data_IF_338615739314
#
_entry.id   IF_338615739314
#
_cell.length_a   1.000
_cell.length_b   1.000
_cell.length_c   1.000
_cell.angle_alpha   90.00
_cell.angle_beta   90.00
_cell.angle_gamma   90.00
#
_symmetry.space_group_name_H-M   'P 1'
#
loop_
_entity.id
_entity.type
_entity.pdbx_description
1 polymer ?
#
# COMPACT_ATOMS: atom_id res chain seq x y z
N UNK A 1 17.96 -33.19 31.12
CA UNK A 1 17.22 -32.66 30.07
C UNK A 1 15.82 -31.77 30.70
N UNK A 2 15.73 -30.50 31.02
CA UNK A 2 14.90 -29.59 31.16
C UNK A 2 14.02 -29.59 29.46
N UNK A 3 12.72 -30.19 29.35
CA UNK A 3 11.92 -30.10 28.32
C UNK A 3 11.28 -28.63 28.14
N UNK A 4 11.92 -27.60 27.09
CA UNK A 4 11.19 -26.54 28.07
C UNK A 4 9.93 -26.19 27.60
N UNK A 5 8.65 -26.03 28.06
CA UNK A 5 7.73 -25.85 28.36
C UNK A 5 6.88 -25.13 26.94
N UNK A 6 6.25 -25.34 26.34
CA UNK A 6 5.86 -24.32 25.00
C UNK A 6 4.53 -25.06 24.61
N UNK A 7 3.76 -23.61 24.34
CA UNK A 7 2.65 -24.01 23.93
C UNK A 7 1.89 -23.60 22.60
N UNK A 8 1.20 -24.67 21.91
CA UNK A 8 1.14 -24.53 20.25
C UNK A 8 0.04 -23.78 20.44
N UNK A 9 -0.01 -22.86 19.36
CA UNK A 9 -1.75 -21.74 18.93
C UNK A 9 -1.60 -22.31 17.80
N UNK A 10 -2.88 -21.96 17.62
CA UNK A 10 -2.91 -22.52 15.44
C UNK A 10 -2.24 -20.74 14.93
N UNK A 11 -2.57 -21.19 13.94
CA UNK A 11 -1.95 -19.84 13.27
C UNK A 11 -3.18 -18.93 12.63
N UNK A 12 -3.09 -17.98 12.87
CA UNK A 12 -4.27 -16.86 12.29
C UNK A 12 -4.85 -17.08 11.07
N UNK A 13 -5.66 -17.18 10.41
CA UNK A 13 -5.81 -17.52 9.18
C UNK A 13 -6.13 -16.32 8.81
N UNK A 14 -5.91 -15.06 8.90
CA UNK A 14 -5.79 -13.64 8.29
C UNK A 14 -4.42 -13.46 7.92
N UNK A 15 -3.16 -13.82 8.58
CA UNK A 15 -1.94 -13.76 8.68
C UNK A 15 -1.91 -14.62 7.33
N UNK A 16 -2.30 -15.79 6.90
CA UNK A 16 -1.73 -16.37 5.40
C UNK A 16 -1.72 -15.45 4.16
N UNK A 17 -2.68 -14.26 4.18
CA UNK A 17 -2.42 -13.35 3.05
C UNK A 17 -0.87 -12.41 3.32
N UNK A 18 -0.53 -12.33 4.33
CA UNK A 18 0.07 -11.55 4.74
C UNK A 18 1.65 -12.10 4.75
N UNK A 19 1.49 -13.41 4.67
CA UNK A 19 2.44 -14.58 5.13
C UNK A 19 2.44 -14.66 3.03
N UNK A 20 1.94 -15.10 2.19
CA UNK A 20 1.74 -15.14 0.80
C UNK A 20 2.12 -13.45 0.07
N UNK A 21 2.20 -12.48 0.49
CA UNK A 21 2.33 -11.15 0.12
C UNK A 21 4.06 -11.06 0.17
N UNK A 22 4.34 -12.06 1.34
CA UNK A 22 5.86 -11.76 1.73
C UNK A 22 7.01 -12.60 0.88
N UNK A 23 6.09 -14.07 1.05
CA UNK A 23 6.64 -15.15 -0.52
C UNK A 23 6.60 -14.69 -1.73
N UNK A 24 5.83 -13.77 -1.93
CA UNK A 24 5.36 -12.77 -3.65
C UNK A 24 7.13 -12.32 -3.51
N UNK A 25 7.05 -11.13 -2.86
CA UNK A 25 7.86 -10.20 -2.39
C UNK A 25 9.04 -10.88 -2.49
N UNK A 26 9.86 -12.34 -1.78
CA UNK A 26 10.97 -12.24 -1.97
C UNK A 26 11.10 -12.98 -2.92
N UNK A 27 10.49 -13.09 -4.09
CA UNK A 27 10.94 -13.69 -5.42
C UNK A 27 10.86 -12.43 -6.63
N UNK A 28 11.24 -12.12 -6.18
CA UNK A 28 11.57 -10.39 -7.16
C UNK A 28 12.38 -9.44 -6.55
N UNK A 29 13.77 -9.51 -7.89
CA UNK A 29 14.98 -8.60 -7.87
C UNK A 29 14.84 -7.42 -7.26
N UNK A 30 14.53 -7.22 -6.10
CA UNK A 30 14.85 -6.23 -5.15
C UNK A 30 16.57 -5.59 -5.30
N UNK A 31 16.37 -4.15 -5.62
CA UNK A 31 17.41 -3.36 -5.77
C UNK A 31 16.92 -2.01 -4.33
N UNK A 32 18.15 -1.71 -3.71
CA UNK A 32 17.68 -0.92 -2.12
C UNK A 32 18.01 0.58 -2.71
N UNK A 33 17.41 1.29 -2.97
CA UNK A 33 18.18 2.66 -2.75
C UNK A 33 17.76 3.50 -1.28
N UNK A 34 18.33 4.11 -0.56
CA UNK A 34 18.43 5.27 0.43
C UNK A 34 19.10 6.60 0.03
N UNK A 35 17.77 7.29 0.24
CA UNK A 35 17.85 8.78 0.02
C UNK A 35 18.27 9.59 1.25
N UNK A 36 18.35 10.61 1.60
CA UNK A 36 18.15 11.52 2.65
C UNK A 36 17.56 13.03 1.92
N UNK A 37 16.65 13.74 2.36
CA UNK A 37 15.73 14.76 2.16
C UNK A 37 15.59 15.39 3.01
N UNK A 38 16.09 16.77 2.49
CA UNK A 38 15.99 18.15 3.66
C UNK A 38 14.51 18.31 3.55
N UNK A 39 13.50 17.97 4.58
CA UNK A 39 12.25 18.56 4.61
C UNK A 39 11.76 19.77 5.47
N UNK A 40 13.11 20.82 5.55
CA UNK A 40 12.85 21.87 6.45
C UNK A 40 12.02 22.77 5.86
N UNK A 41 11.84 23.13 4.38
CA UNK A 41 11.14 23.80 4.02
C UNK A 41 9.85 23.42 3.48
N UNK A 42 9.37 21.88 2.83
CA UNK A 42 8.07 21.32 3.17
C UNK A 42 7.34 21.40 4.27
N UNK A 43 8.16 21.19 5.83
CA UNK A 43 7.34 21.28 6.81
C UNK A 43 7.00 22.82 7.22
N UNK A 44 7.61 23.91 7.19
CA UNK A 44 7.76 24.96 7.41
C UNK A 44 5.86 25.76 6.65
N UNK A 45 6.14 25.30 5.34
CA UNK A 45 4.67 25.29 4.22
C UNK A 45 3.79 25.37 4.88
N UNK A 46 3.78 23.64 5.22
CA UNK A 46 2.59 22.86 5.62
C UNK A 46 2.03 23.77 7.17
N UNK A 47 2.94 23.97 8.05
CA UNK A 47 2.98 24.87 9.40
C UNK A 47 2.51 26.53 8.81
N UNK A 48 2.66 26.86 7.93
CA UNK A 48 2.39 28.31 7.52
C UNK A 48 0.96 27.91 6.53
N UNK A 49 0.31 27.49 6.16
CA UNK A 49 -0.65 26.63 5.48
C UNK A 49 -1.87 26.38 6.84
N UNK A 50 -1.02 26.02 7.35
CA UNK A 50 -2.13 25.48 8.89
C UNK A 50 -2.41 26.63 9.34
N UNK A 51 -1.68 27.62 9.92
CA UNK A 51 -1.92 29.17 10.90
C UNK A 51 -2.51 30.01 10.22
N UNK A 52 -2.40 29.56 8.32
CA UNK A 52 -3.71 30.78 7.79
C UNK A 52 -5.14 29.65 7.88
N UNK A 53 -4.98 28.92 7.57
CA UNK A 53 -6.18 28.06 7.40
C UNK A 53 -6.90 27.05 8.54
N UNK A 54 -6.50 27.03 9.93
CA UNK A 54 -6.71 26.09 10.63
C UNK A 54 -6.34 24.61 9.96
N UNK A 55 -6.32 23.92 9.13
CA UNK A 55 -6.52 22.79 8.23
C UNK A 55 -4.51 22.15 8.66
N UNK A 56 -4.50 21.34 9.28
CA UNK A 56 -3.37 20.28 9.97
C UNK A 56 -3.54 19.44 8.00
N UNK A 57 -2.43 19.20 6.86
CA UNK A 57 -2.32 18.36 6.27
C UNK A 57 -1.70 17.64 6.62
N UNK A 58 -1.95 16.55 6.18
CA UNK A 58 -0.96 15.22 6.27
C UNK A 58 0.44 14.88 5.53
N UNK A 59 1.50 15.36 6.23
CA UNK A 59 3.06 14.89 5.56
C UNK A 59 2.82 13.62 4.95
N UNK A 60 2.50 12.82 5.07
CA UNK A 60 2.43 11.79 4.38
C UNK A 60 1.60 11.85 2.50
N UNK A 61 0.12 12.59 2.92
CA UNK A 61 -0.15 13.20 1.85
C UNK A 61 0.66 13.86 1.13
N UNK A 62 1.62 14.59 1.46
CA UNK A 62 2.09 15.22 0.99
C UNK A 62 3.57 14.60 0.30
N UNK A 63 4.19 13.43 0.81
CA UNK A 63 5.50 12.95 0.37
C UNK A 63 4.27 12.52 -0.76
N UNK A 64 3.49 11.74 -0.77
CA UNK A 64 2.36 10.53 -1.54
C UNK A 64 2.14 11.27 -2.95
N UNK A 65 1.73 12.74 -2.56
CA UNK A 65 2.06 13.63 -3.84
C UNK A 65 3.02 14.20 -4.76
N UNK A 66 4.08 13.92 -3.64
CA UNK A 66 5.79 14.68 -4.24
C UNK A 66 5.74 12.84 -5.35
N UNK A 67 5.58 11.52 -4.40
CA UNK A 67 6.16 10.02 -5.24
C UNK A 67 5.26 10.70 -6.88
N UNK A 68 3.95 11.04 -6.78
CA UNK A 68 3.43 11.16 -7.90
C UNK A 68 3.33 11.72 -8.46
N UNK A 69 4.30 12.64 -8.41
CA UNK A 69 5.07 13.68 -9.26
C UNK A 69 5.39 13.15 -10.04
N UNK A 70 6.83 12.84 -9.28
CA UNK A 70 8.17 12.30 -9.54
C UNK A 70 7.90 10.93 -10.76
N UNK A 71 7.02 10.04 -10.70
CA UNK A 71 6.22 9.49 -10.97
C UNK A 71 5.81 9.17 -12.38
N UNK A 72 4.87 10.72 -12.60
CA UNK A 72 4.82 11.36 -13.74
C UNK A 72 5.51 11.70 -14.63
N UNK A 73 6.60 12.10 -13.87
CA UNK A 73 7.86 13.08 -15.23
C UNK A 73 8.13 11.20 -15.32
N UNK A 74 8.32 10.40 -14.96
CA UNK A 74 8.75 9.34 -15.56
C UNK A 74 8.18 7.40 -15.31
N UNK A 75 7.40 7.78 -15.80
CA UNK A 75 6.29 6.59 -15.99
C UNK A 75 6.96 5.22 -16.16
N UNK A 76 7.86 4.77 -17.12
CA UNK A 76 8.59 3.42 -16.42
C UNK A 76 8.74 2.91 -15.34
N UNK A 77 8.99 4.29 -14.59
CA UNK A 77 9.20 3.06 -12.83
C UNK A 77 8.34 2.44 -12.31
N UNK A 78 7.06 2.97 -13.17
CA UNK A 78 5.35 1.62 -11.96
C UNK A 78 5.16 0.95 -13.59
N UNK A 79 6.16 0.83 -14.20
CA UNK A 79 5.46 0.04 -15.47
C UNK A 79 5.79 -1.31 -14.73
N UNK A 80 4.77 -2.45 -15.70
CA UNK A 80 4.74 -3.77 -15.68
C UNK A 80 4.73 -4.84 -16.71
N UNK A 81 5.45 -5.81 -16.83
CA UNK A 81 5.29 -6.56 -18.00
C UNK A 81 4.04 -7.82 -17.59
N UNK A 82 3.61 -7.72 -19.09
CA UNK A 82 2.41 -8.54 -19.22
C UNK A 82 2.69 -10.23 -19.03
N UNK A 83 1.79 -11.17 -19.52
CA UNK A 83 2.19 -12.38 -19.69
C UNK A 83 3.16 -12.75 -21.47
N UNK A 84 2.81 -11.50 -22.46
CA UNK A 84 3.22 -11.60 -23.32
C UNK A 84 4.71 -11.44 -23.57
N UNK A 85 4.94 -10.67 -22.60
CA UNK A 85 6.69 -10.02 -22.24
C UNK A 85 6.13 -8.67 -23.14
N UNK A 86 5.21 -7.77 -23.35
CA UNK A 86 4.82 -6.48 -23.28
C UNK A 86 5.35 -5.81 -22.00
N UNK A 87 5.80 -4.34 -21.85
CA UNK A 87 5.28 -3.34 -20.55
C UNK A 87 4.60 -2.58 -21.18
N UNK A 88 3.60 -2.17 -20.01
CA UNK A 88 2.39 -1.33 -19.91
C UNK A 88 2.75 -0.94 -18.86
N UNK A 89 2.55 0.53 -19.51
CA UNK A 89 2.89 1.82 -18.77
C UNK A 89 1.26 2.29 -18.59
N UNK A 90 1.68 2.78 -16.76
CA UNK A 90 -0.19 3.55 -17.21
C UNK A 90 0.01 5.25 -16.92
N UNK A 91 -1.04 5.49 -17.58
CA UNK A 91 -1.01 6.94 -17.05
C UNK A 91 -1.39 7.64 -15.76
N UNK A 92 -1.77 6.96 -15.17
CA UNK A 92 -2.43 6.70 -13.57
C UNK A 92 -1.58 6.21 -12.76
N UNK A 93 -0.92 6.50 -11.91
CA UNK A 93 -0.17 6.31 -10.51
C UNK A 93 -1.14 6.17 -9.11
N UNK A 94 -1.05 4.77 -9.46
CA UNK A 94 -1.55 4.51 -7.84
C UNK A 94 -0.66 4.16 -7.15
N UNK A 95 -0.58 4.46 -5.47
CA UNK A 95 0.26 4.16 -4.37
C UNK A 95 -0.29 3.83 -3.25
N UNK A 96 -0.11 2.54 -2.98
CA UNK A 96 -0.39 1.22 -1.62
C UNK A 96 0.22 2.23 -0.20
N UNK A 97 -0.19 2.68 0.58
CA UNK A 97 0.73 2.79 1.64
C UNK A 97 -0.23 2.36 3.00
N UNK A 98 0.44 1.79 3.56
CA UNK A 98 0.46 1.25 4.92
C UNK A 98 -0.48 2.18 6.06
N UNK A 99 -2.12 2.23 7.20
CA UNK A 99 -2.42 2.75 7.53
C UNK A 99 -2.35 2.55 9.31
N UNK A 100 -2.27 2.91 10.29
CA UNK A 100 -2.65 2.54 10.94
C UNK A 100 -3.61 3.01 11.99
N UNK A 101 -4.52 2.05 12.26
CA UNK A 101 -5.82 1.78 12.81
C UNK A 101 -5.84 1.27 14.45
N UNK A 102 -7.13 2.26 15.08
CA UNK A 102 -6.99 0.92 16.10
C UNK A 102 -8.42 0.03 16.23
N UNK A 103 -8.74 -0.99 16.50
CA UNK A 103 -9.83 -1.56 16.03
C UNK A 103 -9.66 -2.53 17.62
N UNK A 104 -10.54 -2.71 17.97
CA UNK A 104 -10.97 -3.69 19.29
C UNK A 104 -9.72 -3.01 20.38
N UNK A 105 -9.15 -2.17 20.69
CA UNK A 105 -8.02 -1.61 21.64
C UNK A 105 -6.86 -2.26 21.07
N UNK A 106 -6.60 -2.47 19.62
CA UNK A 106 -5.23 -3.35 19.12
C UNK A 106 -4.92 -1.74 18.17
N UNK A 107 -3.79 -1.89 18.17
CA UNK A 107 -3.29 -1.22 16.61
C UNK A 107 -3.01 -2.48 16.00
N UNK A 108 -3.77 -1.93 14.18
CA UNK A 108 -3.92 -2.96 13.41
C UNK A 108 -3.31 -1.73 11.96
N UNK A 109 -2.28 -2.23 11.07
CA UNK A 109 -1.45 -2.12 10.02
C UNK A 109 -2.73 -2.24 8.88
N UNK A 110 -3.41 -1.15 8.17
CA UNK A 110 -4.25 -1.76 6.77
C UNK A 110 -3.05 -1.00 5.44
N UNK A 111 -3.69 -1.95 4.61
CA UNK A 111 -3.16 -1.52 3.21
C UNK A 111 -4.34 -0.21 3.17
N UNK A 112 -3.52 0.53 2.35
CA UNK A 112 -5.14 2.01 1.56
C UNK A 112 -4.17 2.20 0.00
N UNK A 113 -4.84 2.08 -0.48
CA UNK A 113 -5.10 2.10 -2.00
C UNK A 113 -5.54 3.23 -2.65
N UNK A 114 -4.30 4.48 -2.78
CA UNK A 114 -4.34 5.83 -3.40
C UNK A 114 -4.77 5.95 -4.88
N UNK A 115 -5.33 6.09 -5.63
CA UNK A 115 -5.33 5.96 -6.97
C UNK A 115 -5.76 7.84 -7.38
N UNK A 116 -4.90 7.09 -8.61
CA UNK A 116 -4.46 8.45 -9.83
C UNK A 116 -3.72 9.38 -9.04
N UNK A 117 -2.67 9.37 -7.78
CA UNK A 117 -1.94 10.31 -7.60
C UNK A 117 -1.58 11.16 -7.69
N UNK A 118 -1.05 10.97 -8.97
CA UNK A 118 -0.69 12.09 -9.69
C UNK A 118 -1.30 13.23 -10.18
N UNK A 119 -2.50 13.11 -10.45
CA UNK A 119 -3.54 14.15 -10.78
C UNK A 119 -4.16 14.31 -9.56
N UNK A 120 -4.26 14.80 -7.94
CA UNK A 120 -4.88 14.41 -7.26
C UNK A 120 -4.03 15.45 -6.51
N UNK A 121 -4.84 16.46 -5.94
CA UNK A 121 -4.04 17.55 -4.55
C UNK A 121 -3.61 16.91 -3.13
N UNK A 122 -2.56 17.44 -2.80
CA UNK A 122 -2.46 17.23 -1.12
C UNK A 122 -3.64 16.86 -0.48
N UNK A 123 -4.81 17.76 -0.57
CA UNK A 123 -5.93 18.32 0.16
C UNK A 123 -6.93 16.46 0.11
N UNK A 124 -6.69 16.41 -1.37
CA UNK A 124 -7.72 15.00 -1.46
C UNK A 124 -7.21 14.06 -1.11
N UNK A 125 -5.74 14.01 -0.80
CA UNK A 125 -4.72 12.77 -0.82
C UNK A 125 -5.04 13.04 0.89
N UNK A 126 -5.07 13.64 1.70
CA UNK A 126 -4.98 14.18 3.08
C UNK A 126 -6.41 13.50 3.65
N UNK A 127 -7.54 14.50 2.80
CA UNK A 127 -9.17 14.09 3.04
C UNK A 127 -9.46 12.54 3.31
N UNK A 128 -8.63 11.80 2.02
CA UNK A 128 -8.97 10.27 1.96
C UNK A 128 -8.01 9.23 3.06
N UNK A 129 -6.76 9.78 3.60
CA UNK A 129 -5.99 9.49 4.51
C UNK A 129 -7.27 9.67 5.45
N UNK A 130 -7.29 10.79 6.11
CA UNK A 130 -8.36 11.19 7.44
C UNK A 130 -9.44 9.84 7.02
N UNK A 131 -9.95 9.31 6.52
CA UNK A 131 -11.11 9.27 6.04
C UNK A 131 -11.21 7.75 6.46
N UNK A 132 -10.06 7.15 5.40
CA UNK A 132 -9.87 5.59 6.00
C UNK A 132 -9.09 5.51 7.18
N UNK A 133 -8.64 6.31 8.10
CA UNK A 133 -8.41 5.99 9.05
C UNK A 133 -9.69 6.13 10.20
N UNK A 134 -10.51 6.92 10.24
CA UNK A 134 -11.62 6.95 10.90
C UNK A 134 -12.67 5.77 10.56
N UNK A 135 -12.66 5.43 9.71
CA UNK A 135 -13.74 4.55 9.18
C UNK A 135 -12.71 3.16 8.56
N UNK A 136 -11.99 2.58 9.37
CA UNK A 136 -11.50 1.68 8.82
C UNK A 136 -12.23 0.29 8.73
N UNK A 137 -13.36 -0.06 9.11
CA UNK A 137 -14.51 -1.35 8.68
C UNK A 137 -14.63 -1.14 6.84
N UNK A 138 -14.88 0.00 6.26
CA UNK A 138 -14.79 -0.03 4.89
C UNK A 138 -13.16 -0.58 4.01
N UNK A 139 -12.12 -0.59 4.67
CA UNK A 139 -11.03 -0.70 4.17
C UNK A 139 -10.89 -2.55 3.91
N UNK A 140 -11.40 -3.09 2.69
CA UNK A 140 -11.40 -4.33 2.73
C UNK A 140 -11.31 -5.43 3.23
N UNK A 141 -11.54 -5.71 4.62
CA UNK A 141 -11.54 -6.47 5.52
C UNK A 141 -12.43 -8.00 5.14
N UNK A 142 -13.36 -7.95 4.35
CA UNK A 142 -14.48 -8.51 3.92
C UNK A 142 -13.89 -9.81 3.40
N UNK A 143 -13.15 -9.01 2.14
CA UNK A 143 -12.76 -10.31 1.30
C UNK A 143 -11.67 -10.86 1.68
N UNK A 144 -10.46 -10.36 2.27
CA UNK A 144 -9.60 -11.16 2.99
C UNK A 144 -9.67 -11.62 3.68
N UNK A 145 -10.64 -11.84 4.38
CA UNK A 145 -11.21 -13.15 5.82
C UNK A 145 -11.27 -14.51 4.85
N UNK A 146 -12.44 -14.30 3.94
CA UNK A 146 -12.71 -15.28 2.60
C UNK A 146 -11.75 -15.91 2.12
N UNK A 147 -10.76 -15.16 1.55
CA UNK A 147 -9.69 -15.22 0.32
C UNK A 147 -8.69 -16.24 1.44
N UNK A 148 -8.58 -15.98 2.57
CA UNK A 148 -7.49 -16.51 3.68
C UNK A 148 -8.19 -17.96 4.01
N UNK A 149 -9.27 -18.69 4.08
CA UNK A 149 -9.64 -19.52 4.28
C UNK A 149 -9.25 -20.69 2.76
N UNK A 150 -8.86 -20.18 1.66
CA UNK A 150 -8.98 -20.71 0.45
C UNK A 150 -7.34 -22.19 0.61
N UNK A 151 -7.35 -23.15 0.26
CA UNK A 151 -6.30 -23.54 0.41
C UNK A 151 -5.53 -22.79 -0.85
N UNK A 152 -3.93 -23.13 -0.35
CA UNK A 152 -2.64 -22.24 -0.58
C UNK A 152 -2.54 -22.22 -2.28
N UNK A 153 -2.50 -23.14 -2.75
CA UNK A 153 -2.74 -23.82 -4.23
C UNK A 153 -3.41 -22.56 -4.71
N UNK A 154 -4.82 -22.29 -4.76
CA UNK A 154 -6.29 -21.63 -5.41
C UNK A 154 -5.40 -20.27 -5.14
N UNK A 155 -5.00 -19.51 -4.03
CA UNK A 155 -4.44 -18.27 -3.80
C UNK A 155 -3.39 -17.90 -4.58
N UNK A 156 -2.68 -18.88 -4.83
CA UNK A 156 -0.97 -18.85 -5.46
C UNK A 156 -1.62 -18.82 -7.16
N UNK A 157 -2.78 -19.71 -7.45
CA UNK A 157 -3.01 -19.60 -9.25
C UNK A 157 -3.70 -18.13 -9.02
N UNK A 158 -4.66 -17.35 -8.12
CA UNK A 158 -4.78 -16.32 -8.07
C UNK A 158 -4.03 -15.60 -7.94
N UNK A 159 -3.24 -15.12 -7.36
CA UNK A 159 -1.74 -14.31 -7.31
C UNK A 159 -0.91 -14.47 -8.63
N UNK A 160 -0.58 -15.55 -9.28
CA UNK A 160 -0.01 -15.39 -10.62
C UNK A 160 -1.14 -14.93 -11.56
N UNK A 161 -1.89 -15.09 -11.76
CA UNK A 161 -2.77 -14.44 -12.59
C UNK A 161 -2.76 -13.04 -12.57
N UNK A 162 -3.03 -12.76 -11.23
CA UNK A 162 -3.05 -11.10 -11.18
C UNK A 162 -2.01 -10.45 -11.58
N UNK A 163 -1.08 -10.92 -11.09
CA UNK A 163 0.92 -10.20 -11.40
C UNK A 163 0.98 -10.90 -12.96
N UNK A 164 0.04 -11.40 -13.52
CA UNK A 164 0.38 -11.95 -15.42
C UNK A 164 -0.61 -10.94 -16.11
N UNK A 165 -1.43 -9.91 -15.66
CA UNK A 165 -2.33 -8.86 -16.08
C UNK A 165 -1.97 -8.03 -15.33
N UNK A 166 -1.17 -7.18 -15.92
CA UNK A 166 -1.15 -5.47 -15.16
C UNK A 166 -2.29 -4.53 -14.69
N UNK A 167 -3.21 -4.95 -16.01
CA UNK A 167 -4.57 -4.65 -15.34
C UNK A 167 -5.71 -4.77 -14.53
N UNK A 168 -5.51 -6.16 -14.10
CA UNK A 168 -5.75 -6.81 -13.07
C UNK A 168 -5.02 -6.27 -11.37
N UNK A 169 -3.89 -6.43 -11.81
CA UNK A 169 -2.78 -6.00 -10.88
C UNK A 169 -3.12 -4.79 -10.28
N UNK A 170 -3.67 -3.38 -11.00
CA UNK A 170 -3.88 -2.28 -11.06
C UNK A 170 -5.03 -2.00 -10.11
N UNK A 171 -6.33 -2.99 -10.49
CA UNK A 171 -7.49 -3.08 -10.43
C UNK A 171 -7.72 -3.63 -8.43
N UNK A 172 -6.64 -4.47 -8.52
CA UNK A 172 -6.95 -5.66 -7.10
C UNK A 172 -5.90 -4.75 -6.53
N UNK A 173 -4.75 -3.92 -6.95
CA UNK A 173 -3.95 -3.69 -5.51
C UNK A 173 -3.51 -2.66 -6.17
N UNK A 174 -2.38 -2.14 -6.33
CA UNK A 174 -1.59 -0.62 -6.97
C UNK A 174 -0.99 -0.97 -8.07
N UNK A 175 -0.17 0.15 -8.45
CA UNK A 175 0.97 -0.12 -9.62
C UNK A 175 2.00 -0.03 -8.54
N UNK A 176 2.01 1.07 -7.52
CA UNK A 176 3.30 1.14 -6.79
C UNK A 176 2.74 1.18 -4.98
N UNK A 177 3.88 0.24 -4.23
CA UNK A 177 3.89 -0.18 -3.22
C UNK A 177 5.29 -0.53 -1.92
#
# INVERSE_FOLDING_TARGET
>A
MNQAAFQVLAYPRERHVIADGGRIAARRHTVYGMIEVDVTEPRRVLQEYQARTGETLSFTAFIIACLGKALDENKMMHAYRDWRNRLIVFDQVDVNTIIEIEMDGRKVTLPHFLRAVNQRSVRELHTELRAAQRNPEQTREFGARWFARLPQFVRDIFYWAVYKNPHLLKKTFCTVG
#
